data_IF_358006278433
#
_entry.id   IF_358006278433
#
_cell.length_a   1.000
_cell.length_b   1.000
_cell.length_c   1.000
_cell.angle_alpha   90.00
_cell.angle_beta   90.00
_cell.angle_gamma   90.00
#
_symmetry.space_group_name_H-M   'P 1'
#
loop_
_entity.id
_entity.type
_entity.pdbx_description
1 polymer ?
#
# COMPACT_ATOMS: atom_id res chain seq x y z
N UNK A 1 7.78 7.01 35.31
CA UNK A 1 7.27 7.31 34.04
C UNK A 1 5.45 8.20 33.66
N UNK A 2 5.18 9.45 33.93
CA UNK A 2 3.87 9.50 33.65
C UNK A 2 3.23 9.20 32.81
N UNK A 3 2.05 8.64 32.72
CA UNK A 3 1.52 7.99 31.15
C UNK A 3 0.53 9.32 30.78
N UNK A 4 1.04 9.86 29.39
CA UNK A 4 0.26 10.83 28.77
C UNK A 4 -1.31 10.68 28.21
N UNK A 5 -2.62 10.46 28.88
CA UNK A 5 -3.39 9.94 28.20
C UNK A 5 -4.24 11.26 27.45
N UNK A 6 -4.60 11.04 26.30
CA UNK A 6 -5.43 11.77 25.78
C UNK A 6 -6.94 11.34 25.06
N UNK A 7 -7.82 11.88 26.41
CA UNK A 7 -8.93 11.51 26.42
C UNK A 7 -9.56 11.69 24.84
N UNK A 8 -9.35 12.27 24.01
CA UNK A 8 -10.24 12.78 22.89
C UNK A 8 -9.16 12.16 21.56
N UNK A 9 -8.54 10.98 21.99
CA UNK A 9 -8.07 10.12 20.96
C UNK A 9 -8.10 8.59 21.43
N UNK A 10 -9.64 8.46 21.79
CA UNK A 10 -9.96 6.89 22.07
C UNK A 10 -10.37 6.41 20.38
N UNK A 11 -8.81 5.75 20.07
CA UNK A 11 -8.39 5.21 18.98
C UNK A 11 -9.48 3.89 19.13
N UNK A 12 -10.28 3.03 18.20
CA UNK A 12 -10.89 1.84 18.57
C UNK A 12 -10.25 0.73 18.37
N UNK A 13 -10.68 -0.21 18.90
CA UNK A 13 -9.75 -1.48 18.71
C UNK A 13 -10.03 -2.22 17.28
N UNK A 14 -11.07 -1.19 16.41
CA UNK A 14 -11.53 -1.22 14.97
C UNK A 14 -10.59 -0.68 14.48
N UNK A 15 -10.34 0.24 14.88
CA UNK A 15 -9.34 1.82 14.17
C UNK A 15 -7.99 1.12 14.14
N UNK A 16 -7.69 0.56 15.36
CA UNK A 16 -6.02 -0.04 15.25
C UNK A 16 -6.39 -1.39 14.45
N UNK A 17 -7.10 -2.50 13.88
CA UNK A 17 -7.05 -3.06 13.53
C UNK A 17 -6.71 -2.87 11.94
N UNK A 18 -7.88 -1.93 11.78
CA UNK A 18 -7.48 -1.20 10.33
C UNK A 18 -7.70 -0.22 10.36
N UNK A 19 -7.14 1.18 10.15
CA UNK A 19 -6.95 2.56 10.17
C UNK A 19 -7.41 2.65 8.90
N UNK A 20 -7.51 2.30 7.76
CA UNK A 20 -8.29 2.44 6.63
C UNK A 20 -9.76 1.51 6.42
N UNK A 21 -10.46 1.64 7.35
CA UNK A 21 -12.12 0.85 7.45
C UNK A 21 -12.71 1.61 6.26
N UNK A 22 -12.68 3.15 6.33
CA UNK A 22 -13.80 3.76 5.23
C UNK A 22 -13.15 3.90 3.91
N UNK A 23 -11.99 3.43 3.36
CA UNK A 23 -11.73 2.89 1.94
C UNK A 23 -11.43 1.36 1.68
N UNK A 24 -11.83 1.64 0.47
CA UNK A 24 -11.34 0.25 0.03
C UNK A 24 -9.59 0.11 -0.44
N UNK A 25 -9.21 -1.14 -0.49
CA UNK A 25 -8.03 -1.51 -1.01
C UNK A 25 -7.74 -0.84 -2.07
N UNK A 26 -8.61 -1.05 -3.03
CA UNK A 26 -8.46 -0.07 -4.38
C UNK A 26 -8.37 1.64 -4.22
N UNK A 27 -9.00 1.89 -3.27
CA UNK A 27 -9.11 3.56 -3.21
C UNK A 27 -7.94 3.74 -2.27
N UNK A 28 -7.92 2.81 -1.79
CA UNK A 28 -6.07 3.51 -0.98
C UNK A 28 -4.84 2.98 -2.28
N UNK A 29 -5.08 2.92 -2.91
CA UNK A 29 -3.85 1.88 -4.43
C UNK A 29 -4.06 3.39 -5.27
N UNK A 30 -5.24 3.93 -5.38
CA UNK A 30 -5.61 4.94 -6.24
C UNK A 30 -5.11 6.34 -5.26
N UNK A 31 -5.38 6.55 -4.19
CA UNK A 31 -4.70 7.70 -3.45
C UNK A 31 -3.40 7.69 -3.11
N UNK A 32 -2.71 6.76 -3.06
CA UNK A 32 -1.52 6.59 -2.80
C UNK A 32 -0.60 7.32 -4.14
N UNK A 33 -1.61 7.37 -5.09
CA UNK A 33 -0.65 7.45 -6.49
C UNK A 33 0.39 6.02 -6.94
N UNK A 34 -0.42 4.96 -6.40
CA UNK A 34 0.44 3.91 -7.05
C UNK A 34 0.44 3.03 -8.58
N UNK A 35 1.94 3.00 -8.94
CA UNK A 35 1.89 2.70 -10.34
C UNK A 35 1.04 1.14 -10.51
N UNK A 36 0.26 1.31 -11.74
CA UNK A 36 -0.32 0.34 -12.09
C UNK A 36 0.77 -1.20 -12.78
N UNK A 37 0.98 -2.18 -12.26
CA UNK A 37 1.70 -3.49 -12.48
C UNK A 37 1.24 -4.03 -13.38
N UNK A 38 -0.12 -4.13 -13.35
CA UNK A 38 -0.67 -5.09 -14.11
C UNK A 38 -0.81 -4.65 -15.73
N UNK A 39 -0.20 -5.29 -16.67
CA UNK A 39 0.14 -5.51 -17.70
C UNK A 39 1.20 -3.95 -18.44
N UNK A 40 1.79 -4.20 -17.45
CA UNK A 40 2.45 -3.03 -16.71
C UNK A 40 4.39 -3.00 -16.76
N UNK A 41 4.75 -4.59 -16.29
CA UNK A 41 5.98 -4.91 -16.07
C UNK A 41 6.19 -6.29 -16.74
N UNK A 42 7.29 -5.90 -16.46
CA UNK A 42 8.28 -7.59 -17.04
C UNK A 42 9.00 -8.38 -15.93
N UNK A 43 9.09 -9.44 -16.36
CA UNK A 43 9.97 -10.20 -14.90
C UNK A 43 11.07 -10.75 -15.77
N UNK A 44 12.41 -10.11 -14.83
CA UNK A 44 13.76 -10.42 -15.41
C UNK A 44 14.45 -11.30 -14.22
N UNK A 45 14.76 -12.39 -14.84
CA UNK A 45 14.99 -13.79 -14.19
C UNK A 45 17.30 -13.40 -14.19
N UNK A 46 16.89 -13.37 -12.51
CA UNK A 46 18.73 -13.51 -12.53
C UNK A 46 19.79 -14.12 -12.54
N UNK A 47 19.31 -15.63 -13.06
CA UNK A 47 20.03 -17.01 -12.87
C UNK A 47 20.22 -17.47 -11.68
N UNK A 48 20.32 -16.98 -10.92
CA UNK A 48 20.35 -17.74 -9.62
C UNK A 48 19.18 -17.61 -8.48
N UNK A 49 18.15 -18.44 -9.33
CA UNK A 49 16.75 -18.86 -8.93
C UNK A 49 16.07 -17.74 -8.02
N UNK A 50 16.48 -16.08 -8.81
CA UNK A 50 15.77 -15.38 -8.43
C UNK A 50 14.93 -14.49 -9.49
N UNK A 51 13.74 -14.24 -9.24
CA UNK A 51 13.38 -13.16 -10.64
C UNK A 51 13.16 -11.77 -9.91
N UNK A 52 13.63 -11.01 -10.97
CA UNK A 52 12.98 -9.22 -10.75
C UNK A 52 11.76 -8.65 -11.43
N UNK A 53 10.99 -7.94 -10.56
CA UNK A 53 10.15 -7.32 -11.81
C UNK A 53 10.23 -6.29 -12.40
N UNK A 54 10.48 -5.77 -13.01
CA UNK A 54 10.78 -4.39 -13.32
C UNK A 54 9.68 -3.47 -14.45
N UNK A 55 9.13 -2.51 -13.43
CA UNK A 55 7.82 -1.48 -14.53
C UNK A 55 8.53 -1.19 -15.52
N UNK A 56 7.47 -1.07 -16.99
CA UNK A 56 7.50 -0.61 -18.03
C UNK A 56 7.26 0.74 -18.21
N UNK A 57 6.11 1.55 -17.54
CA UNK A 57 5.68 2.81 -18.07
C UNK A 57 5.75 2.92 -16.13
N UNK A 58 6.36 4.12 -15.63
CA UNK A 58 5.94 4.50 -14.21
C UNK A 58 4.76 5.81 -14.05
N UNK A 59 4.95 5.95 -14.99
CA UNK A 59 3.73 7.28 -15.64
C UNK A 59 2.36 6.86 -15.17
N UNK A 60 2.34 5.10 -15.24
CA UNK A 60 0.97 4.12 -15.32
C UNK A 60 0.67 4.29 -13.86
N UNK A 61 -0.47 4.90 -13.39
CA UNK A 61 -0.86 4.51 -12.19
C UNK A 61 -2.62 3.56 -12.52
N UNK A 62 -2.15 2.98 -11.34
CA UNK A 62 -4.09 2.60 -10.96
C UNK A 62 -4.84 3.91 -10.88
N UNK A 63 -6.11 3.48 -11.40
CA UNK A 63 -7.67 4.05 -11.78
C UNK A 63 -8.34 3.68 -11.22
#
# INVERSE_FOLDING_TARGET
MKRIYNKNKNITRQDLANPFRNMSYHERLVHAGIVNIKNNSIVEDLGNGYEKVKIINESKFVK
#
